data_IF_920390408579
#
_entry.id   IF_920390408579
#
_cell.length_a   1.000
_cell.length_b   1.000
_cell.length_c   1.000
_cell.angle_alpha   90.00
_cell.angle_beta   90.00
_cell.angle_gamma   90.00
#
_symmetry.space_group_name_H-M   'P 1'
#
loop_
_entity.id
_entity.type
_entity.pdbx_description
1 polymer ?
#
# COMPACT_ATOMS: atom_id res chain seq x y z
N UNK A 1 12.30 4.49 18.39
CA UNK A 1 12.03 5.83 18.88
C UNK A 1 10.99 6.25 17.11
N UNK A 2 10.13 7.15 17.04
CA UNK A 2 9.60 7.48 15.70
C UNK A 2 8.74 6.66 15.23
N UNK A 3 8.56 5.76 15.93
CA UNK A 3 7.37 4.47 15.22
C UNK A 3 6.03 5.45 14.96
N UNK A 4 4.99 5.72 14.02
CA UNK A 4 3.40 6.07 13.89
C UNK A 4 2.70 5.18 14.68
N UNK A 5 2.08 5.85 15.08
CA UNK A 5 0.40 5.04 15.98
C UNK A 5 -0.72 6.35 15.48
N UNK A 6 -1.52 5.33 16.05
CA UNK A 6 -3.37 6.31 15.71
C UNK A 6 -4.16 5.50 16.58
N UNK A 7 -4.66 6.67 16.88
CA UNK A 7 -5.62 6.88 18.17
C UNK A 7 -7.32 6.12 17.59
N UNK A 8 -7.72 5.55 17.93
CA UNK A 8 -9.22 5.06 17.48
C UNK A 8 -10.37 5.03 18.69
N UNK A 9 -11.39 5.43 18.68
CA UNK A 9 -12.19 5.65 19.89
C UNK A 9 -12.99 4.18 19.74
N UNK A 10 -12.52 3.11 20.42
CA UNK A 10 -12.27 1.85 20.96
C UNK A 10 -11.32 1.86 21.96
N UNK A 11 -12.01 1.15 22.96
CA UNK A 11 -11.65 1.01 24.17
C UNK A 11 -10.73 -0.14 23.93
N UNK A 12 -9.44 -0.43 24.81
CA UNK A 12 -8.67 -1.53 24.67
C UNK A 12 -7.52 -1.64 23.84
N UNK A 13 -6.88 -2.60 23.94
CA UNK A 13 -5.52 -2.63 22.97
C UNK A 13 -5.87 -3.71 22.17
N UNK A 14 -5.66 -2.77 21.03
CA UNK A 14 -5.18 -3.26 19.24
C UNK A 14 -4.26 -3.78 19.22
N UNK A 15 -3.42 -3.03 19.68
CA UNK A 15 -1.71 -3.70 19.06
C UNK A 15 -0.77 -3.80 20.75
N UNK A 16 -0.54 -5.01 21.13
CA UNK A 16 0.22 -5.24 22.26
C UNK A 16 1.66 -4.45 22.50
N UNK A 17 2.16 -3.79 23.61
CA UNK A 17 3.56 -3.54 23.36
C UNK A 17 4.72 -4.39 22.67
N UNK A 18 4.56 -6.29 22.86
CA UNK A 18 4.95 -6.58 22.24
C UNK A 18 5.08 -7.00 21.27
N UNK A 19 3.91 -6.89 20.16
CA UNK A 19 3.88 -6.76 18.70
C UNK A 19 4.32 -5.45 18.12
N UNK A 20 3.65 -4.28 18.88
CA UNK A 20 4.64 -3.07 18.34
C UNK A 20 6.20 -3.33 18.38
N UNK A 21 6.71 -4.08 19.03
CA UNK A 21 8.22 -4.14 19.27
C UNK A 21 8.54 -4.98 18.44
N UNK A 22 8.10 -6.28 18.15
CA UNK A 22 8.57 -7.27 16.64
C UNK A 22 8.59 -6.41 15.62
N UNK A 23 7.52 -5.48 15.44
CA UNK A 23 6.67 -4.82 14.13
C UNK A 23 7.91 -3.76 14.07
N UNK A 24 8.30 -2.79 14.82
CA UNK A 24 9.26 -1.87 14.74
C UNK A 24 10.55 -2.69 14.57
N UNK A 25 11.18 -3.59 15.09
CA UNK A 25 12.29 -4.29 14.98
C UNK A 25 12.38 -4.56 12.74
N UNK A 26 11.59 -5.47 12.72
CA UNK A 26 11.80 -5.84 11.28
C UNK A 26 11.23 -4.59 10.57
N UNK A 27 10.40 -4.39 10.44
CA UNK A 27 10.32 -2.95 9.63
C UNK A 27 10.99 -2.14 8.77
N UNK A 28 11.39 -2.39 7.66
CA UNK A 28 12.61 -1.21 6.91
C UNK A 28 11.76 0.06 6.48
N UNK A 29 10.38 -0.07 6.95
CA UNK A 29 9.58 1.76 6.71
C UNK A 29 8.19 1.27 7.06
N UNK A 30 7.31 2.44 7.67
CA UNK A 30 6.11 2.82 8.57
C UNK A 30 5.66 3.07 6.99
N UNK A 31 3.88 3.28 6.27
CA UNK A 31 3.48 4.02 5.14
C UNK A 31 2.16 3.37 4.93
N UNK A 32 1.67 3.97 3.78
CA UNK A 32 0.77 3.43 2.56
C UNK A 32 1.33 2.17 1.98
N UNK A 33 0.46 0.98 1.85
CA UNK A 33 1.00 -0.27 0.98
C UNK A 33 1.90 0.13 0.05
N UNK A 34 3.34 -0.30 -0.62
CA UNK A 34 3.77 0.21 -1.94
C UNK A 34 2.73 -0.78 -3.01
N UNK A 35 3.88 -0.11 -4.19
CA UNK A 35 2.57 -0.64 -5.63
C UNK A 35 3.76 -1.70 -5.88
N UNK A 36 3.17 -3.34 -5.72
CA UNK A 36 3.17 -4.43 -5.56
C UNK A 36 2.44 -5.76 -6.07
N UNK A 37 3.33 -6.93 -6.30
CA UNK A 37 2.51 -7.97 -7.16
C UNK A 37 2.52 -9.16 -6.26
N UNK A 38 1.13 -9.31 -5.76
CA UNK A 38 0.69 -9.96 -4.59
C UNK A 38 1.07 -11.39 -4.86
N UNK A 39 1.89 -12.03 -4.31
CA UNK A 39 1.95 -13.76 -4.33
C UNK A 39 0.74 -14.31 -3.37
N UNK A 40 0.52 -13.90 -1.73
CA UNK A 40 0.05 -14.60 -1.13
C UNK A 40 -0.15 -13.39 0.36
N UNK A 41 -1.77 -13.64 0.28
CA UNK A 41 -2.36 -12.74 1.70
C UNK A 41 -2.61 -13.85 2.66
N UNK A 42 -2.07 -13.42 4.34
CA UNK A 42 -2.23 -14.71 5.38
C UNK A 42 -3.65 -13.18 5.98
N UNK A 43 -4.55 -14.12 6.70
CA UNK A 43 -5.12 -13.00 8.03
C UNK A 43 -4.89 -14.15 9.19
N UNK A 44 -4.82 -13.22 10.26
CA UNK A 44 -4.89 -13.68 11.72
C UNK A 44 -5.89 -12.76 12.40
N UNK A 45 -6.54 -13.61 13.26
CA UNK A 45 -8.13 -13.47 13.87
C UNK A 45 -7.20 -13.23 15.11
N UNK A 46 -7.22 -11.85 15.58
CA UNK A 46 -7.19 -11.51 17.20
C UNK A 46 -8.19 -12.49 18.19
N UNK A 47 -7.97 -12.28 19.59
CA UNK A 47 -9.02 -12.68 20.68
C UNK A 47 -10.13 -11.74 20.83
N UNK A 48 -9.52 -10.36 20.91
CA UNK A 48 -10.06 -9.16 21.61
C UNK A 48 -11.86 -8.98 20.45
N UNK A 49 -12.54 -8.83 21.02
CA UNK A 49 -13.95 -8.23 20.75
C UNK A 49 -13.94 -6.63 20.96
N UNK A 50 -14.13 -6.03 19.82
CA UNK A 50 -14.35 -4.52 19.65
C UNK A 50 -14.94 -4.06 19.15
N UNK A 51 -16.50 -4.88 18.60
CA UNK A 51 -17.27 -4.19 17.66
C UNK A 51 -17.01 -4.12 16.47
N UNK A 52 -15.59 -4.55 16.27
CA UNK A 52 -15.15 -4.27 14.70
C UNK A 52 -14.00 -5.67 14.59
N UNK A 53 -13.69 -5.91 13.13
CA UNK A 53 -13.00 -7.09 12.67
C UNK A 53 -11.68 -6.99 13.65
N UNK A 54 -11.45 -7.62 14.85
CA UNK A 54 -10.03 -7.40 15.38
C UNK A 54 -9.15 -8.51 14.49
N UNK A 55 -8.35 -8.07 13.19
CA UNK A 55 -7.37 -9.12 11.98
C UNK A 55 -6.11 -8.28 11.56
N UNK A 56 -5.22 -8.92 11.61
CA UNK A 56 -3.89 -8.58 11.35
C UNK A 56 -4.01 -8.92 9.82
N UNK A 57 -3.75 -8.29 8.85
CA UNK A 57 -3.40 -8.93 7.01
C UNK A 57 -1.80 -8.69 6.91
N UNK A 58 -1.41 -9.74 6.63
CA UNK A 58 0.24 -9.97 5.87
C UNK A 58 0.16 -9.75 4.64
N UNK A 59 0.57 -9.25 3.56
CA UNK A 59 0.16 -9.71 2.00
C UNK A 59 2.02 -10.24 2.06
N UNK A 60 1.99 -10.68 1.24
CA UNK A 60 3.77 -10.89 0.33
C UNK A 60 3.43 -10.69 -1.22
N UNK A 61 4.83 -10.34 -1.40
CA UNK A 61 4.98 -10.21 -3.09
C UNK A 61 5.99 -9.71 -3.55
N UNK A 62 5.96 -9.12 -3.98
CA UNK A 62 7.28 -8.14 -4.93
C UNK A 62 7.13 -6.81 -5.74
N UNK A 63 7.71 -6.00 -5.01
CA UNK A 63 7.80 -4.04 -5.88
C UNK A 63 7.45 -4.21 -6.99
N UNK A 64 6.11 -3.69 -7.67
CA UNK A 64 6.32 -3.34 -9.17
C UNK A 64 6.81 -2.02 -9.01
N UNK A 65 8.46 -2.15 -9.41
CA UNK A 65 9.09 -0.59 -9.95
C UNK A 65 8.37 -0.34 -11.05
N UNK A 66 7.41 0.79 -11.23
CA UNK A 66 7.03 1.66 -12.37
C UNK A 66 8.28 2.66 -12.83
N UNK A 67 8.76 1.66 -13.88
CA UNK A 67 9.70 2.65 -15.13
C UNK A 67 8.89 3.69 -15.29
N UNK A 68 9.51 5.23 -15.12
CA UNK A 68 8.44 6.25 -15.59
C UNK A 68 9.33 6.47 -17.10
N UNK A 69 9.77 5.53 -17.67
CA UNK A 69 9.94 5.71 -19.34
C UNK A 69 8.03 6.06 -20.20
N UNK A 70 8.16 7.12 -20.38
CA UNK A 70 6.93 7.52 -21.25
C UNK A 70 7.55 7.18 -22.00
N UNK A 71 7.01 6.22 -23.38
CA UNK A 71 7.22 6.12 -24.35
C UNK A 71 6.90 7.22 -25.86
N UNK A 72 5.90 7.99 -24.90
CA UNK A 72 5.38 9.15 -26.22
C UNK A 72 6.34 9.89 -26.08
N UNK A 73 7.41 9.90 -26.89
CA UNK A 73 7.99 11.12 -27.60
C UNK A 73 6.92 11.65 -28.59
N UNK A 74 6.49 12.93 -28.34
CA UNK A 74 5.86 13.78 -28.99
C UNK A 74 7.01 14.12 -29.94
N UNK A 75 7.18 13.74 -30.83
CA UNK A 75 8.15 14.19 -31.67
C UNK A 75 7.23 15.29 -32.42
N UNK A 76 7.71 16.40 -32.00
CA UNK A 76 7.06 18.12 -32.74
C UNK A 76 7.68 17.98 -34.10
N UNK A 77 7.53 16.91 -34.88
CA UNK A 77 7.53 17.43 -35.97
C UNK A 77 6.73 17.54 -36.62
N UNK A 78 6.20 19.45 -36.64
CA UNK A 78 5.68 20.05 -38.12
C UNK A 78 5.38 18.77 -39.28
N UNK A 79 3.91 18.67 -38.85
CA UNK A 79 3.93 17.93 -40.33
C UNK A 79 2.18 18.30 -40.08
N UNK A 80 1.95 19.61 -41.01
CA UNK A 80 0.43 19.99 -41.10
C UNK A 80 -0.56 18.75 -41.62
N UNK A 81 -1.61 18.68 -41.41
CA UNK A 81 -2.96 18.13 -41.90
C UNK A 81 -2.77 16.59 -41.74
N UNK A 82 -3.91 15.80 -40.87
CA UNK A 82 -4.33 14.85 -40.95
C UNK A 82 -5.41 14.81 -39.98
N UNK A 83 -6.43 14.14 -40.53
CA UNK A 83 -8.24 14.14 -39.79
C UNK A 83 -7.90 13.83 -38.35
N UNK A 84 -8.90 14.56 -37.19
CA UNK A 84 -9.44 14.14 -36.11
C UNK A 84 -9.94 12.93 -36.22
N UNK A 85 -10.13 12.12 -35.11
CA UNK A 85 -10.61 11.00 -35.09
C UNK A 85 -12.01 11.08 -34.40
N UNK A 86 -13.24 10.92 -34.61
CA UNK A 86 -14.21 10.87 -34.32
C UNK A 86 -14.50 11.01 -32.09
N UNK A 87 -14.86 11.94 -31.68
CA UNK A 87 -15.72 12.15 -30.57
C UNK A 87 -16.74 11.19 -30.46
N UNK A 88 -16.37 10.06 -29.28
CA UNK A 88 -17.42 9.22 -28.44
C UNK A 88 -18.63 10.04 -27.48
#
# INVERSE_FOLDING_TARGET
QGVPWRKLDIEGELVTPTGAAIIAEIASEFGPLPAMAIESIGYGAGKGDFGIPNVLRVMIGEEVIRNSGHPYRHDHRDKHQGPRPPVL
#
